data_IF_282386654939
#
_entry.id   IF_282386654939
#
_cell.length_a   1.000
_cell.length_b   1.000
_cell.length_c   1.000
_cell.angle_alpha   90.00
_cell.angle_beta   90.00
_cell.angle_gamma   90.00
#
_symmetry.space_group_name_H-M   'P 1'
#
loop_
_entity.id
_entity.type
_entity.pdbx_description
1 polymer ?
#
# COMPACT_ATOMS: atom_id res chain seq x y z
N UNK A 1 -11.15 4.80 -1.09
CA UNK A 1 -10.16 4.24 -0.84
C UNK A 1 -10.30 2.81 -0.15
N UNK A 2 -8.71 2.13 -0.39
CA UNK A 2 -8.89 0.75 0.59
C UNK A 2 -7.69 0.79 1.08
N UNK A 3 -7.86 0.20 2.22
CA UNK A 3 -6.66 -0.07 3.55
C UNK A 3 -6.87 -1.83 3.49
N UNK A 4 -5.55 -2.11 2.89
CA UNK A 4 -5.19 -3.71 2.85
C UNK A 4 -4.31 -4.30 3.51
N UNK A 5 -4.93 -5.36 5.01
CA UNK A 5 -4.23 -5.68 5.81
C UNK A 5 -3.81 -6.83 5.35
N UNK A 6 -2.27 -7.08 5.40
CA UNK A 6 -1.92 -8.36 5.58
C UNK A 6 -1.51 -8.86 6.36
N UNK A 7 -1.89 -10.44 6.75
CA UNK A 7 -2.03 -10.97 7.96
C UNK A 7 -2.04 -12.23 7.61
N UNK A 8 -2.08 -13.39 9.09
CA UNK A 8 -1.91 -14.32 8.97
C UNK A 8 -1.84 -15.26 10.32
N UNK A 9 -1.98 -14.32 11.47
CA UNK A 9 -1.89 -14.54 12.75
C UNK A 9 -0.83 -14.93 13.56
N UNK A 10 0.04 -15.98 12.77
CA UNK A 10 0.92 -16.99 13.47
C UNK A 10 2.39 -16.53 12.58
N UNK A 11 3.60 -16.61 13.37
CA UNK A 11 4.91 -16.33 12.94
C UNK A 11 5.09 -17.23 11.27
N UNK A 12 5.71 -16.61 11.26
CA UNK A 12 6.56 -17.83 9.55
C UNK A 12 5.38 -17.74 8.48
N UNK A 13 4.17 -17.47 8.58
CA UNK A 13 3.11 -17.46 7.47
C UNK A 13 3.13 -17.24 6.16
N UNK A 14 3.89 -16.17 5.90
CA UNK A 14 4.16 -15.51 4.56
C UNK A 14 3.77 -14.14 4.83
N UNK A 15 3.67 -13.46 5.69
CA UNK A 15 2.93 -12.03 5.17
C UNK A 15 3.65 -11.26 4.95
N UNK A 16 4.84 -10.95 5.26
CA UNK A 16 5.96 -10.03 4.68
C UNK A 16 5.98 -10.25 3.25
N UNK A 17 6.27 -11.68 2.57
CA UNK A 17 6.61 -11.67 1.75
C UNK A 17 5.36 -11.66 0.48
N UNK A 18 4.24 -11.67 1.29
CA UNK A 18 2.82 -11.33 0.55
C UNK A 18 3.42 -9.94 0.05
N UNK A 19 3.35 -9.34 1.12
CA UNK A 19 3.34 -7.64 1.14
C UNK A 19 4.19 -6.92 0.61
N UNK A 20 5.64 -7.58 0.13
CA UNK A 20 6.66 -7.41 -0.67
C UNK A 20 5.98 -7.56 -2.25
N UNK A 21 4.88 -8.74 -2.44
CA UNK A 21 4.72 -8.88 -4.27
C UNK A 21 3.72 -7.95 -4.08
N UNK A 22 3.11 -7.55 -3.39
CA UNK A 22 1.93 -6.44 -3.72
C UNK A 22 2.49 -5.09 -4.08
N UNK A 23 3.19 -4.77 -3.25
CA UNK A 23 4.13 -3.44 -3.10
C UNK A 23 4.97 -3.62 -4.45
N UNK A 24 5.68 -4.67 -4.58
CA UNK A 24 6.50 -4.67 -6.04
C UNK A 24 5.17 -4.45 -7.32
N UNK A 25 4.09 -5.44 -6.93
CA UNK A 25 2.92 -4.94 -8.08
C UNK A 25 2.65 -3.46 -8.56
N UNK A 26 2.12 -3.06 -7.01
CA UNK A 26 1.78 -1.73 -7.08
C UNK A 26 2.93 -0.87 -7.97
N UNK A 27 4.29 -0.80 -7.59
CA UNK A 27 5.34 -0.27 -7.99
C UNK A 27 4.91 -0.14 -9.74
N UNK A 28 5.27 -1.78 -10.22
CA UNK A 28 5.62 -1.81 -11.60
C UNK A 28 3.89 -1.47 -12.17
N UNK A 29 3.01 -1.65 -11.83
CA UNK A 29 1.86 -1.11 -12.18
C UNK A 29 1.43 0.54 -11.94
N UNK A 30 2.69 0.84 -11.58
CA UNK A 30 2.63 2.99 -11.15
C UNK A 30 1.44 2.78 -10.47
N UNK A 31 0.74 2.23 -9.57
CA UNK A 31 -0.38 2.30 -9.20
C UNK A 31 0.08 3.02 -7.89
N UNK A 32 -1.18 4.29 -7.50
CA UNK A 32 -1.05 5.21 -6.07
C UNK A 32 -1.04 4.41 -5.29
N UNK A 33 -0.12 4.34 -4.46
CA UNK A 33 -0.15 3.44 -2.63
C UNK A 33 0.45 4.47 -1.28
N UNK A 34 0.45 3.64 -0.42
CA UNK A 34 1.28 3.72 0.58
C UNK A 34 1.84 2.79 1.37
N UNK A 35 2.95 2.66 1.60
CA UNK A 35 3.43 1.02 2.46
C UNK A 35 3.08 1.46 3.77
N UNK A 36 2.67 1.10 4.83
CA UNK A 36 2.77 0.96 6.36
C UNK A 36 3.16 -0.36 6.87
N UNK A 37 4.34 -0.49 7.33
CA UNK A 37 4.65 -1.40 8.28
C UNK A 37 4.57 -1.33 9.61
N UNK A 38 4.21 -2.20 10.16
CA UNK A 38 3.28 -2.10 11.66
C UNK A 38 4.34 -3.24 12.41
N UNK A 39 5.06 -3.93 11.95
CA UNK A 39 6.19 -5.06 12.73
C UNK A 39 7.28 -3.67 13.75
N UNK A 40 7.08 -3.56 14.84
CA UNK A 40 7.60 -2.78 15.55
C UNK A 40 9.51 -3.76 16.11
N UNK A 41 9.13 -4.83 15.50
CA UNK A 41 10.75 -5.69 15.84
C UNK A 41 11.57 -5.64 14.50
N UNK A 42 11.10 -6.16 13.32
CA UNK A 42 11.53 -6.23 12.46
C UNK A 42 10.61 -5.87 11.29
N UNK A 43 10.98 -4.77 10.58
CA UNK A 43 10.12 -4.44 9.94
C UNK A 43 10.73 -4.32 8.09
N UNK A 44 10.77 -5.43 7.98
CA UNK A 44 11.06 -6.58 6.94
C UNK A 44 10.91 -5.85 5.34
N UNK A 45 9.80 -5.34 5.41
CA UNK A 45 8.82 -4.92 4.46
C UNK A 45 9.40 -3.61 4.07
N UNK A 46 9.30 -2.52 4.94
CA UNK A 46 9.93 -1.01 5.01
C UNK A 46 11.24 -0.80 4.94
N UNK A 47 12.05 -1.92 5.44
CA UNK A 47 13.31 -1.76 5.18
C UNK A 47 14.29 -2.11 4.08
N UNK A 48 13.05 -2.86 2.62
CA UNK A 48 13.37 -3.14 1.12
C UNK A 48 12.69 -2.12 0.67
N UNK A 49 11.55 -1.20 1.22
CA UNK A 49 10.93 -0.64 0.48
C UNK A 49 11.02 0.98 0.64
N UNK A 50 12.00 1.53 1.16
CA UNK A 50 11.51 3.04 1.59
C UNK A 50 12.03 3.91 0.92
N UNK A 51 12.99 3.03 0.02
CA UNK A 51 13.55 4.52 -0.80
C UNK A 51 12.80 4.27 -2.26
N UNK A 52 12.08 3.49 -2.03
CA UNK A 52 11.18 2.42 -3.60
C UNK A 52 9.30 3.29 -3.90
N UNK A 53 9.23 4.07 -2.30
CA UNK A 53 7.62 4.14 -2.31
C UNK A 53 7.50 5.00 -1.02
N UNK A 54 6.80 5.26 -1.00
CA UNK A 54 6.10 6.11 0.25
C UNK A 54 5.63 5.07 1.33
N UNK A 55 6.35 4.92 1.86
CA UNK A 55 6.31 3.98 2.94
C UNK A 55 6.87 4.12 4.42
N UNK A 56 5.96 4.22 5.67
CA UNK A 56 6.02 4.63 6.47
C UNK A 56 6.05 3.42 8.13
N UNK A 57 6.62 3.70 8.94
CA UNK A 57 6.72 2.75 9.94
C UNK A 57 5.29 3.47 11.54
N UNK A 58 4.44 2.40 11.69
CA UNK A 58 3.48 3.20 12.50
C UNK A 58 3.31 1.37 13.14
N UNK A 59 2.38 1.44 14.38
CA UNK A 59 2.39 0.43 15.62
C UNK A 59 1.03 0.40 16.30
N UNK A 60 0.57 -0.99 16.23
CA UNK A 60 -0.93 -0.74 17.31
C UNK A 60 -0.17 -0.92 18.51
N UNK A 61 -0.98 -0.25 19.74
CA UNK A 61 -0.27 0.11 21.26
C UNK A 61 -1.41 -0.22 22.30
N UNK A 62 -0.82 -0.89 22.89
CA UNK A 62 -1.95 -1.09 24.06
C UNK A 62 -2.02 -0.44 24.98
N UNK A 63 -0.43 0.73 25.26
CA UNK A 63 -0.36 1.68 26.07
C UNK A 63 -1.06 3.24 25.47
N UNK A 64 -2.45 3.40 26.80
CA UNK A 64 -3.17 4.75 26.83
C UNK A 64 -2.04 5.87 25.95
N UNK A 65 -0.80 5.90 26.38
CA UNK A 65 -0.39 7.10 25.77
C UNK A 65 -0.45 7.17 24.56
N UNK A 66 -0.24 5.89 24.03
CA UNK A 66 0.25 6.22 22.48
C UNK A 66 -0.64 5.21 21.63
N UNK A 67 -2.15 5.30 22.13
CA UNK A 67 -3.66 4.90 21.25
C UNK A 67 -3.92 4.75 19.82
N UNK A 68 -3.01 6.48 19.29
CA UNK A 68 -3.20 6.75 18.19
C UNK A 68 -1.99 6.22 17.41
N UNK A 69 -1.14 5.51 17.80
CA UNK A 69 0.14 4.74 17.17
C UNK A 69 -0.13 4.23 15.83
N UNK A 70 -1.30 3.87 15.68
CA UNK A 70 -1.76 3.23 14.28
C UNK A 70 -2.17 4.04 13.49
N UNK A 71 -3.17 5.10 14.12
CA UNK A 71 -4.06 6.34 13.27
C UNK A 71 -3.52 7.30 11.85
N UNK A 72 -1.85 6.75 11.55
CA UNK A 72 -1.41 7.16 10.18
C UNK A 72 -2.00 5.75 9.25
N UNK A 73 -2.27 4.69 9.53
CA UNK A 73 -3.31 4.10 8.85
C UNK A 73 -4.32 4.79 7.95
N UNK A 74 -4.67 5.47 8.66
CA UNK A 74 -6.71 5.74 8.10
C UNK A 74 -6.24 7.47 7.80
N UNK A 75 -4.93 8.28 8.62
CA UNK A 75 -4.76 9.61 8.11
C UNK A 75 -4.78 9.46 6.68
N UNK A 76 -3.78 8.73 5.82
CA UNK A 76 -2.92 7.85 4.91
C UNK A 76 -4.16 7.84 3.58
N UNK A 77 -4.83 7.09 4.33
CA UNK A 77 -6.85 6.70 3.63
C UNK A 77 -7.13 7.50 3.07
N UNK A 78 -7.27 8.52 4.45
CA UNK A 78 -8.13 10.22 4.13
C UNK A 78 -7.68 10.75 3.07
N UNK A 79 -6.43 10.78 2.97
CA UNK A 79 -5.38 11.73 1.62
C UNK A 79 -5.43 11.11 0.39
N UNK A 80 -6.44 10.42 0.19
CA UNK A 80 -6.37 9.47 -1.17
C UNK A 80 -5.81 8.41 -1.28
N UNK A 81 -5.11 7.87 -0.53
CA UNK A 81 -3.85 7.05 -1.05
C UNK A 81 -4.71 5.30 -0.40
N UNK A 82 -4.27 4.62 -1.53
CA UNK A 82 -4.47 2.70 -1.22
C UNK A 82 -3.69 2.64 0.18
N UNK A 83 -3.58 1.94 0.84
CA UNK A 83 -2.83 1.87 2.16
C UNK A 83 -2.52 0.32 2.00
N UNK A 84 -1.24 0.17 1.82
CA UNK A 84 -0.85 -1.30 2.16
C UNK A 84 -0.31 -1.77 3.54
N UNK A 85 -0.53 -2.27 4.06
CA UNK A 85 -0.51 -2.76 5.93
C UNK A 85 0.40 -3.72 5.99
N UNK A 86 1.47 -3.88 6.34
CA UNK A 86 2.11 -5.23 6.96
C UNK A 86 1.81 -5.26 8.46
N UNK A 87 0.91 -6.44 8.76
CA UNK A 87 0.61 -6.45 10.02
C UNK A 87 1.82 -7.58 10.68
N UNK A 88 2.61 -7.81 11.81
CA UNK A 88 2.94 -8.73 12.71
C UNK A 88 2.02 -9.51 13.37
N UNK A 89 2.71 -10.83 14.06
CA UNK A 89 2.03 -11.45 14.15
C UNK A 89 1.05 -11.78 15.90
N UNK A 90 0.68 -12.33 15.98
CA UNK A 90 -0.40 -11.91 17.31
C UNK A 90 -1.46 -10.81 17.04
N UNK A 91 -1.28 -10.07 16.27
CA UNK A 91 -1.58 -8.29 16.26
C UNK A 91 -3.38 -8.46 16.41
N UNK A 92 -4.01 -9.30 16.74
CA UNK A 92 -5.52 -9.40 16.30
C UNK A 92 -5.95 -8.42 17.50
N UNK A 93 -5.84 -8.53 18.51
CA UNK A 93 -6.38 -7.39 19.71
C UNK A 93 -6.32 -6.29 19.63
N UNK A 94 -5.29 -5.96 18.86
CA UNK A 94 -4.84 -4.33 19.12
C UNK A 94 -5.24 -3.81 17.63
N UNK A 95 -5.60 -4.58 16.75
CA UNK A 95 -6.23 -4.12 15.54
C UNK A 95 -8.07 -4.18 15.97
N UNK A 96 -8.30 -5.26 16.78
CA UNK A 96 -9.90 -5.17 16.95
C UNK A 96 -9.90 -3.74 17.89
N UNK A 97 -8.89 -3.59 19.11
CA UNK A 97 -9.49 -2.37 20.00
C UNK A 97 -9.05 -1.09 19.01
N UNK A 98 -8.46 -0.93 17.94
CA UNK A 98 -8.15 0.37 17.39
C UNK A 98 -9.13 0.49 16.34
N UNK A 99 -9.88 -0.71 15.58
CA UNK A 99 -10.91 -0.98 14.95
C UNK A 99 -12.62 -0.21 16.05
N UNK A 100 -12.34 -1.04 17.15
CA UNK A 100 -13.37 -0.16 17.89
C UNK A 100 -13.18 1.17 18.60
N UNK A 101 -12.18 1.51 19.23
CA UNK A 101 -11.86 2.97 19.42
C UNK A 101 -12.35 3.66 18.21
N UNK A 102 -11.30 3.88 16.72
CA UNK A 102 -11.61 4.82 16.14
C UNK A 102 -13.64 4.57 15.27
N UNK A 103 -13.60 3.56 15.57
CA UNK A 103 -14.76 3.65 14.85
C UNK A 103 -15.09 3.59 13.45
N UNK A 104 -13.84 3.53 12.69
CA UNK A 104 -13.85 3.28 11.54
C UNK A 104 -14.21 2.26 10.42
N UNK A 105 -15.24 1.56 11.27
CA UNK A 105 -15.82 0.29 10.49
C UNK A 105 -17.50 0.84 10.37
N UNK A 106 -17.67 1.52 11.79
CA UNK A 106 -19.42 1.97 11.88
C UNK A 106 -20.11 2.91 10.61
N UNK A 107 -21.25 2.72 10.72
CA UNK A 107 -21.97 3.62 9.52
C UNK A 107 -22.05 4.97 9.93
N UNK A 108 -21.90 5.35 11.08
CA UNK A 108 -21.58 6.70 11.75
C UNK A 108 -20.13 7.40 11.31
N UNK A 109 -18.84 6.63 11.04
CA UNK A 109 -17.84 7.10 10.89
C UNK A 109 -18.31 7.81 9.16
N UNK A 110 -18.65 6.55 8.28
CA UNK A 110 -18.84 7.20 6.87
C UNK A 110 -19.19 8.22 6.23
N UNK A 111 -20.74 8.56 7.28
CA UNK A 111 -21.21 9.98 7.84
C UNK A 111 -20.60 11.25 7.54
N UNK A 112 -20.15 11.03 9.01
CA UNK A 112 -18.99 11.61 9.59
C UNK A 112 -18.03 12.57 8.56
N UNK A 113 -17.13 11.41 7.49
CA UNK A 113 -16.78 12.01 6.69
C UNK A 113 -16.95 12.40 5.62
N UNK A 114 -18.47 12.17 5.15
CA UNK A 114 -19.02 12.47 4.42
C UNK A 114 -19.37 13.69 4.27
N UNK A 115 -20.00 14.05 5.44
CA UNK A 115 -20.41 15.42 6.00
C UNK A 115 -19.29 16.36 5.44
N UNK A 116 -17.79 15.68 6.01
CA UNK A 116 -16.59 17.03 6.39
C UNK A 116 -16.19 17.31 4.96
N UNK A 117 -15.76 16.36 3.90
CA UNK A 117 -15.72 16.76 2.52
C UNK A 117 -16.71 17.20 1.81
N UNK A 118 -18.04 17.45 2.21
CA UNK A 118 -19.09 18.28 1.61
C UNK A 118 -18.73 19.74 1.90
N UNK A 119 -18.51 20.46 3.39
CA UNK A 119 -17.89 21.13 3.87
C UNK A 119 -16.87 21.94 3.46
N UNK A 120 -15.89 20.89 2.76
CA UNK A 120 -14.69 21.68 2.71
C UNK A 120 -14.97 21.83 1.03
N UNK A 121 -15.73 21.68 0.06
CA UNK A 121 -15.83 21.88 -1.23
C UNK A 121 -16.86 22.77 -1.48
N UNK A 122 -17.88 23.19 -0.52
CA UNK A 122 -18.69 24.33 -0.64
C UNK A 122 -17.31 25.64 0.32
N UNK A 123 -16.72 25.58 0.63
CA UNK A 123 -15.67 26.60 1.35
C UNK A 123 -14.64 27.21 0.18
N UNK A 124 -13.85 25.90 -0.67
CA UNK A 124 -13.31 26.12 -1.44
C UNK A 124 -14.20 26.63 -2.75
N UNK A 125 -15.07 26.29 -3.22
CA UNK A 125 -16.03 27.14 -3.87
C UNK A 125 -16.54 28.59 -3.73
N UNK A 126 -16.45 29.05 -2.26
CA UNK A 126 -16.65 30.10 -1.78
C UNK A 126 -15.56 31.46 -1.66
N UNK A 127 -14.63 30.55 -1.99
CA UNK A 127 -13.34 31.36 -1.69
C UNK A 127 -13.09 31.67 -3.43
N UNK A 128 -13.54 30.54 -4.33
CA UNK A 128 -12.81 30.68 -5.55
C UNK A 128 -13.97 32.00 -6.79
N UNK A 129 -14.98 31.74 -5.79
CA UNK A 129 -16.13 33.04 -6.18
C UNK A 129 -15.42 34.25 -5.44
N UNK A 130 -14.95 34.70 -4.59
CA UNK A 130 -14.62 35.77 -3.71
C UNK A 130 -12.99 36.79 -4.44
N UNK A 131 -12.61 36.02 -5.36
CA UNK A 131 -11.01 35.99 -5.47
C UNK A 131 -11.18 37.34 -6.96
N UNK A 132 -12.35 37.40 -7.63
CA UNK A 132 -12.42 38.34 -9.04
C UNK A 132 -12.87 40.21 -8.89
N UNK A 133 -12.73 40.72 -7.64
CA UNK A 133 -13.27 41.42 -7.47
C UNK A 133 -12.22 42.54 -6.73
N UNK A 134 -10.68 42.49 -6.62
CA UNK A 134 -9.86 43.44 -6.24
C UNK A 134 -8.27 43.28 -6.82
N UNK A 135 -8.53 43.96 -8.37
CA UNK A 135 -6.96 43.93 -9.21
C UNK A 135 -7.67 45.12 -10.50
N UNK A 136 -8.33 46.06 -10.19
CA UNK A 136 -8.32 47.42 -10.59
C UNK A 136 -8.36 48.65 -9.73
N UNK A 137 -7.17 49.23 -9.28
CA UNK A 137 -6.86 50.64 -9.08
C UNK A 137 -5.31 50.82 -8.05
N UNK A 138 -4.66 51.33 -8.40
CA UNK A 138 -3.57 52.80 -8.74
C UNK A 138 -2.50 53.20 -9.30
N UNK A 139 -2.87 54.31 -9.72
CA UNK A 139 -2.10 54.81 -10.82
C UNK A 139 -0.62 55.45 -10.80
N UNK A 140 -0.03 55.39 -11.59
CA UNK A 140 0.85 56.36 -12.13
C UNK A 140 1.53 57.34 -10.45
N UNK A 141 3.27 56.94 -10.70
CA UNK A 141 4.25 58.31 -11.05
C UNK A 141 5.75 57.78 -11.76
N UNK A 142 6.01 58.00 -12.70
CA UNK A 142 6.76 59.06 -13.41
C UNK A 142 8.07 58.84 -12.93
N UNK A 143 9.69 58.70 -13.32
CA UNK A 143 9.94 59.28 -14.16
C UNK A 143 11.28 58.74 -14.64
N UNK A 144 11.95 58.63 -15.74
CA UNK A 144 13.46 58.99 -16.40
C UNK A 144 14.70 58.74 -15.97
N UNK A 145 15.55 58.64 -16.75
CA UNK A 145 16.42 58.26 -18.02
C UNK A 145 17.28 58.15 -18.37
N UNK A 146 17.82 57.31 -19.25
CA UNK A 146 19.42 57.18 -19.85
C UNK A 146 20.55 57.18 -19.66
N UNK A 147 21.86 56.12 -19.62
CA UNK A 147 22.71 55.87 -20.57
C UNK A 147 24.12 56.60 -20.38
N UNK A 148 25.23 56.02 -20.64
CA UNK A 148 25.74 54.69 -21.00
C UNK A 148 26.84 54.53 -20.63
N UNK A 149 27.43 53.26 -20.51
CA UNK A 149 29.07 52.62 -20.53
C UNK A 149 29.65 51.55 -20.82
N UNK A 150 29.83 51.13 -21.59
CA UNK A 150 30.69 49.24 -22.01
C UNK A 150 31.74 49.61 -20.67
N UNK A 151 32.04 48.24 -20.79
CA UNK A 151 33.36 47.42 -21.16
C UNK A 151 33.00 45.54 -20.88
N UNK A 152 33.22 44.68 -22.16
CA UNK A 152 33.11 43.55 -22.19
C UNK A 152 34.03 42.47 -21.05
N UNK A 153 34.13 41.47 -20.75
CA UNK A 153 34.08 40.08 -21.28
C UNK A 153 33.48 38.80 -20.69
N UNK A 154 33.63 37.81 -21.91
CA UNK A 154 33.13 36.73 -22.20
C UNK A 154 33.20 35.83 -21.05
N UNK A 155 33.16 34.92 -20.46
CA UNK A 155 32.56 33.36 -20.91
C UNK A 155 31.75 32.78 -20.31
N UNK A 156 31.08 31.59 -21.06
CA UNK A 156 29.70 30.99 -21.29
C UNK A 156 29.76 29.67 -19.97
N UNK A 157 29.07 29.26 -19.18
CA UNK A 157 28.23 28.59 -18.53
C UNK A 157 27.20 27.63 -19.13
N UNK A 158 26.96 26.56 -19.27
CA UNK A 158 25.93 26.11 -19.99
C UNK A 158 25.17 25.68 -19.87
N UNK A 159 23.63 26.02 -20.62
CA UNK A 159 22.19 26.59 -20.18
C UNK A 159 21.23 24.99 -19.28
N UNK A 160 20.56 25.10 -18.43
CA UNK A 160 19.56 24.36 -18.08
C UNK A 160 18.38 24.64 -18.97
N UNK A 161 18.02 23.72 -19.79
CA UNK A 161 16.46 23.76 -20.31
C UNK A 161 15.64 23.23 -19.10
N UNK A 162 14.34 24.35 -18.72
CA UNK A 162 13.77 24.57 -18.17
C UNK A 162 12.48 23.25 -18.69
N UNK A 163 12.51 22.39 -18.59
CA UNK A 163 11.20 21.73 -18.88
C UNK A 163 10.22 21.39 -17.36
N UNK A 164 9.83 22.42 -17.42
CA UNK A 164 8.05 22.81 -15.99
C UNK A 164 7.31 22.08 -16.63
N UNK A 165 7.15 20.58 -16.77
CA UNK A 165 5.55 20.15 -16.77
C UNK A 165 5.71 19.23 -16.20
N UNK A 166 5.20 19.65 -15.03
CA UNK A 166 4.84 18.95 -13.82
C UNK A 166 3.21 18.34 -13.98
N UNK A 167 3.77 17.27 -14.74
CA UNK A 167 2.33 15.97 -14.72
C UNK A 167 1.98 15.88 -13.39
N UNK A 168 0.77 16.90 -13.04
CA UNK A 168 -0.09 16.21 -12.07
C UNK A 168 -0.39 14.67 -11.97
N UNK A 169 0.13 13.94 -11.59
CA UNK A 169 -0.54 12.63 -11.17
C UNK A 169 -2.09 12.55 -11.03
N UNK A 170 -2.89 12.15 -11.58
CA UNK A 170 -4.59 12.76 -10.91
C UNK A 170 -5.25 12.39 -10.23
N UNK A 171 -4.54 13.04 -9.18
CA UNK A 171 -5.41 13.44 -8.12
C UNK A 171 -6.85 12.24 -7.92
N UNK A 172 -7.27 11.03 -7.74
CA UNK A 172 -7.89 10.53 -7.43
C UNK A 172 -8.78 11.42 -6.31
N UNK A 173 -9.93 11.46 -6.30
CA UNK A 173 -10.83 12.77 -5.74
C UNK A 173 -11.67 12.05 -4.98
N UNK A 174 -11.23 12.31 -3.50
CA UNK A 174 -11.76 10.84 -2.26
C UNK A 174 -13.40 10.83 -1.96
N UNK A 175 -13.37 9.79 -2.26
CA UNK A 175 -15.65 9.80 -1.99
C UNK A 175 -15.92 10.00 -0.91
N UNK A 176 -14.55 9.76 0.14
CA UNK A 176 -15.19 9.91 1.81
C UNK A 176 -15.31 8.56 1.79
N UNK A 177 -15.08 7.55 0.98
CA UNK A 177 -15.16 6.00 1.65
C UNK A 177 -13.82 5.63 1.98
N UNK A 178 -13.93 4.73 2.86
CA UNK A 178 -12.63 4.09 3.41
C UNK A 178 -13.18 2.32 3.58
N UNK A 179 -12.70 1.17 2.62
CA UNK A 179 -12.61 0.15 2.44
C UNK A 179 -11.52 -0.75 3.24
N UNK A 180 -11.87 -1.71 4.35
CA UNK A 180 -10.92 -2.63 4.97
C UNK A 180 -10.90 -3.57 4.15
N UNK A 181 -9.78 -4.55 3.40
CA UNK A 181 -9.15 -5.90 3.31
C UNK A 181 -8.97 -6.35 4.54
N UNK A 182 -9.16 -7.92 4.71
CA UNK A 182 -8.10 -8.77 5.55
C UNK A 182 -7.37 -9.40 4.39
N UNK A 183 -6.19 -10.06 3.76
CA UNK A 183 -5.52 -10.99 3.02
C UNK A 183 -4.93 -11.90 4.32
N UNK A 184 -5.74 -13.01 4.44
CA UNK A 184 -5.21 -13.83 5.39
C UNK A 184 -4.34 -15.17 5.02
N UNK A 185 -3.14 -14.75 5.30
CA UNK A 185 -2.08 -15.51 4.54
C UNK A 185 -1.97 -16.93 5.31
N UNK A 186 -2.45 -18.11 4.67
CA UNK A 186 -2.93 -19.10 5.07
C UNK A 186 -1.57 -20.15 4.81
N UNK A 187 -1.07 -21.17 6.07
CA UNK A 187 -0.48 -22.31 5.17
C UNK A 187 -0.75 -23.58 5.04
N UNK A 188 -2.04 -23.58 5.23
CA UNK A 188 -2.68 -24.97 5.00
C UNK A 188 -2.67 -26.12 5.97
N UNK A 189 -1.71 -25.61 7.28
CA UNK A 189 -1.72 -26.39 8.30
C UNK A 189 -2.83 -26.26 9.11
N UNK A 190 -3.69 -27.41 9.74
CA UNK A 190 -4.82 -27.07 11.11
C UNK A 190 -4.85 -25.57 11.44
N UNK A 191 -3.73 -25.62 12.58
CA UNK A 191 -3.54 -24.26 13.19
C UNK A 191 -4.10 -23.12 12.69
N UNK A 192 -3.29 -22.83 11.22
CA UNK A 192 -3.70 -22.01 10.58
C UNK A 192 -5.14 -21.48 10.04
N UNK A 193 -5.60 -22.61 9.56
CA UNK A 193 -7.10 -22.79 9.49
C UNK A 193 -8.01 -22.26 10.24
N UNK A 194 -7.50 -23.29 11.69
CA UNK A 194 -8.77 -22.47 12.77
C UNK A 194 -8.29 -21.14 12.95
N UNK A 195 -6.86 -20.29 13.01
CA UNK A 195 -7.08 -18.80 12.76
C UNK A 195 -7.59 -18.33 11.91
N UNK A 196 -8.03 -18.87 10.65
CA UNK A 196 -8.90 -18.39 9.51
C UNK A 196 -10.07 -18.36 9.88
N UNK A 197 -10.71 -19.29 10.52
CA UNK A 197 -12.06 -19.47 11.26
C UNK A 197 -12.09 -18.36 12.17
N UNK A 198 -11.40 -18.41 13.10
CA UNK A 198 -11.54 -17.27 13.96
C UNK A 198 -12.00 -16.08 13.54
N UNK A 199 -10.81 -15.67 12.55
CA UNK A 199 -10.80 -14.74 11.82
C UNK A 199 -12.26 -14.04 11.07
N UNK A 200 -12.24 -15.04 10.60
CA UNK A 200 -13.77 -14.97 9.96
C UNK A 200 -15.28 -14.57 10.93
N UNK A 201 -15.22 -15.42 11.91
CA UNK A 201 -16.04 -15.30 12.66
C UNK A 201 -15.94 -13.78 13.41
N UNK A 202 -15.42 -13.26 13.63
CA UNK A 202 -15.15 -12.33 14.40
C UNK A 202 -15.03 -10.95 13.07
N UNK A 203 -14.46 -10.98 12.18
CA UNK A 203 -14.75 -9.43 10.83
C UNK A 203 -14.88 -9.79 10.25
N UNK A 204 -15.56 -11.50 9.52
CA UNK A 204 -16.47 -11.88 8.16
C UNK A 204 -17.78 -10.57 8.02
N UNK A 205 -18.78 -10.31 8.99
CA UNK A 205 -19.20 -9.24 8.64
C UNK A 205 -18.78 -8.15 8.53
N UNK A 206 -17.99 -7.44 8.66
CA UNK A 206 -17.28 -5.97 8.91
C UNK A 206 -16.39 -5.62 8.10
N UNK A 207 -15.67 -6.76 7.22
CA UNK A 207 -14.67 -6.79 6.66
C UNK A 207 -14.29 -7.88 5.44
N UNK A 208 -14.15 -7.51 3.75
CA UNK A 208 -13.92 -8.29 3.20
C UNK A 208 -12.66 -9.30 3.54
N UNK A 209 -12.43 -10.27 3.48
CA UNK A 209 -11.36 -11.36 3.48
C UNK A 209 -10.96 -11.90 2.48
N UNK A 210 -9.47 -11.87 2.00
CA UNK A 210 -8.99 -12.60 1.13
C UNK A 210 -8.27 -13.60 1.57
N UNK A 211 -8.73 -15.21 1.54
CA UNK A 211 -7.85 -16.45 1.44
C UNK A 211 -6.55 -16.38 0.63
N UNK A 212 -5.41 -16.37 1.55
CA UNK A 212 -4.15 -16.35 0.96
C UNK A 212 -3.77 -17.83 1.04
N UNK A 213 -3.48 -18.92 0.20
CA UNK A 213 -3.22 -20.06 0.30
C UNK A 213 -1.93 -20.15 -0.50
N UNK A 214 -1.22 -20.35 0.56
CA UNK A 214 0.51 -20.06 0.20
C UNK A 214 1.17 -21.22 0.26
N UNK A 215 1.47 -21.62 -0.80
CA UNK A 215 2.02 -22.22 -1.76
C UNK A 215 3.69 -23.05 -1.39
N UNK A 216 3.95 -22.27 -0.48
CA UNK A 216 5.45 -22.54 -0.02
C UNK A 216 5.13 -23.74 0.79
N UNK A 217 4.14 -23.39 1.39
CA UNK A 217 3.86 -24.84 2.73
C UNK A 217 3.48 -25.80 2.07
N UNK A 218 2.23 -25.86 1.16
CA UNK A 218 2.25 -26.91 0.51
C UNK A 218 1.01 -26.69 -0.73
N UNK A 219 0.42 -27.49 -1.53
CA UNK A 219 -0.31 -27.70 -2.67
C UNK A 219 -1.63 -28.17 -2.37
N UNK A 220 -1.62 -28.87 -1.05
CA UNK A 220 -2.97 -29.48 -0.16
C UNK A 220 -3.00 -28.46 0.61
N UNK A 221 -4.34 -28.50 -0.24
CA UNK A 221 -5.56 -27.44 1.09
C UNK A 221 -6.66 -28.11 1.47
N UNK A 222 -6.25 -29.69 1.33
CA UNK A 222 -7.49 -30.01 2.06
C UNK A 222 -8.23 -29.66 2.79
N UNK A 223 -7.71 -29.45 4.11
CA UNK A 223 -8.11 -29.15 5.53
C UNK A 223 -9.00 -28.16 5.00
N UNK A 224 -8.94 -27.12 4.04
CA UNK A 224 -10.21 -25.94 3.79
C UNK A 224 -11.35 -26.40 2.90
N UNK A 225 -11.50 -28.05 2.88
CA UNK A 225 -13.06 -28.48 1.80
C UNK A 225 -13.46 -28.91 2.89
N UNK A 226 -13.40 -28.81 3.94
CA UNK A 226 -14.78 -29.28 5.21
C UNK A 226 -15.43 -28.22 5.10
N UNK A 227 -17.04 -29.29 5.24
CA UNK A 227 -17.82 -28.80 4.88
C UNK A 227 -18.34 -27.29 5.97
N UNK A 228 -17.56 -26.98 7.04
CA UNK A 228 -17.33 -26.40 8.41
C UNK A 228 -17.21 -25.15 7.38
N UNK A 229 -15.59 -25.37 6.74
CA UNK A 229 -14.87 -23.89 6.12
C UNK A 229 -15.55 -23.40 5.25
N UNK A 230 -16.19 -24.80 3.98
CA UNK A 230 -16.66 -23.71 3.07
C UNK A 230 -17.86 -23.33 2.98
N UNK A 231 -18.52 -23.56 4.00
CA UNK A 231 -19.88 -22.67 4.73
C UNK A 231 -19.57 -21.43 4.99
N UNK A 232 -18.15 -21.10 5.50
CA UNK A 232 -17.87 -19.85 6.46
C UNK A 232 -17.12 -18.82 5.21
N UNK A 233 -16.45 -19.71 4.08
CA UNK A 233 -15.82 -19.04 2.71
C UNK A 233 -17.32 -18.33 2.20
N UNK A 234 -18.19 -19.35 2.03
CA UNK A 234 -19.49 -18.80 0.70
C UNK A 234 -20.30 -17.57 2.11
N UNK A 235 -20.62 -18.04 2.94
CA UNK A 235 -21.33 -17.31 4.27
C UNK A 235 -20.62 -15.63 3.49
N UNK A 236 -19.13 -15.71 4.05
CA UNK A 236 -18.58 -14.30 4.20
C UNK A 236 -18.03 -13.90 2.70
N UNK A 237 -18.21 -14.35 1.38
CA UNK A 237 -18.02 -14.38 -0.04
C UNK A 237 -16.63 -13.84 0.27
N UNK A 238 -15.44 -14.85 0.82
CA UNK A 238 -14.06 -14.72 1.06
C UNK A 238 -13.52 -15.31 -0.88
N UNK A 239 -12.64 -14.47 -0.99
CA UNK A 239 -11.92 -14.77 -2.48
C UNK A 239 -10.65 -15.73 -1.77
N UNK A 240 -10.57 -16.40 -2.69
CA UNK A 240 -9.33 -17.36 -2.99
C UNK A 240 -8.84 -17.25 -3.60
N UNK A 241 -6.82 -16.66 -3.67
CA UNK A 241 -5.78 -16.67 -4.26
C UNK A 241 -4.76 -17.77 -3.85
N UNK A 242 -3.76 -18.36 -4.58
CA UNK A 242 -2.93 -19.30 -4.30
C UNK A 242 -1.79 -18.22 -5.03
N UNK A 243 -0.46 -18.35 -3.27
CA UNK A 243 0.42 -17.46 -3.48
C UNK A 243 1.71 -18.52 -4.37
N UNK A 244 2.28 -18.22 -5.70
CA UNK A 244 2.81 -18.88 -5.79
C UNK A 244 4.13 -19.47 -5.34
N UNK A 245 4.66 -20.71 -5.40
CA UNK A 245 6.11 -20.73 -4.06
C UNK A 245 7.53 -20.06 -5.10
N UNK A 246 8.54 -19.47 -4.48
CA UNK A 246 9.42 -18.85 -5.22
C UNK A 246 10.52 -19.68 -4.53
N UNK A 247 11.19 -20.76 -5.33
CA UNK A 247 11.52 -21.84 -5.71
C UNK A 247 13.49 -21.36 -5.56
N UNK A 248 14.16 -21.31 -4.60
CA UNK A 248 15.26 -20.43 -3.93
C UNK A 248 15.72 -21.70 -3.01
N UNK A 249 17.21 -21.62 -3.23
CA UNK A 249 17.88 -22.32 -2.62
C UNK A 249 18.30 -21.71 -1.02
N UNK A 250 18.17 -22.29 -0.13
CA UNK A 250 18.65 -21.61 1.52
C UNK A 250 19.51 -20.73 1.04
N UNK A 251 20.90 -20.80 0.88
CA UNK A 251 21.89 -19.81 0.33
C UNK A 251 21.20 -18.62 -0.88
N UNK A 252 20.51 -18.76 -1.48
CA UNK A 252 19.82 -17.91 -2.17
C UNK A 252 19.16 -17.08 -1.75
N UNK A 253 17.95 -17.57 -0.49
CA UNK A 253 17.31 -16.67 0.37
C UNK A 253 17.79 -15.85 1.21
N UNK A 254 18.78 -16.62 2.26
CA UNK A 254 19.56 -15.60 2.55
C UNK A 254 20.29 -14.87 2.21
N UNK A 255 20.95 -14.75 0.67
CA UNK A 255 21.36 -13.99 0.13
C UNK A 255 20.34 -12.89 -0.06
N UNK A 256 19.33 -13.03 -0.53
CA UNK A 256 17.90 -12.02 -0.88
C UNK A 256 17.74 -11.41 0.26
N UNK A 257 17.69 -12.02 1.34
CA UNK A 257 17.12 -11.18 2.53
C UNK A 257 18.31 -10.14 2.83
N UNK A 258 19.26 -10.52 3.32
CA UNK A 258 20.57 -9.92 3.58
C UNK A 258 21.27 -9.03 2.82
N UNK A 259 20.90 -8.62 1.52
CA UNK A 259 21.10 -7.53 0.46
C UNK A 259 19.38 -6.90 0.51
N UNK A 260 18.80 -6.93 1.03
CA UNK A 260 17.23 -6.27 1.20
C UNK A 260 16.67 -5.98 -0.68
N UNK A 261 16.69 -6.96 -1.20
CA UNK A 261 16.69 -6.94 -2.68
C UNK A 261 15.05 -6.81 -2.52
N UNK A 262 14.93 -6.07 -3.63
CA UNK A 262 13.55 -6.29 -4.14
C UNK A 262 13.27 -6.96 -5.08
N UNK A 263 11.99 -7.22 -5.80
CA UNK A 263 12.15 -8.18 -6.83
C UNK A 263 12.65 -8.19 -8.27
N UNK A 264 12.55 -6.89 -8.57
CA UNK A 264 13.21 -5.93 -9.35
C UNK A 264 14.51 -6.24 -9.18
N UNK A 265 15.07 -5.93 -8.34
CA UNK A 265 16.29 -6.10 -8.01
C UNK A 265 17.09 -7.05 -8.21
N UNK A 266 16.32 -8.34 -8.03
CA UNK A 266 16.81 -9.61 -8.04
C UNK A 266 17.08 -10.26 -9.40
N UNK A 267 15.72 -9.49 -10.49
CA UNK A 267 15.39 -9.89 -11.50
C UNK A 267 16.65 -9.06 -12.38
N UNK A 268 16.63 -7.99 -12.32
CA UNK A 268 17.73 -7.43 -12.72
C UNK A 268 19.58 -8.04 -12.95
N UNK A 269 19.66 -8.36 -11.27
CA UNK A 269 20.79 -9.24 -10.68
C UNK A 269 22.00 -8.47 -11.35
N UNK A 270 22.02 -7.18 -11.77
CA UNK A 270 23.47 -6.13 -12.05
C UNK A 270 24.32 -6.27 -10.90
N UNK A 271 23.63 -5.69 -9.82
CA UNK A 271 24.89 -5.79 -8.39
C UNK A 271 25.51 -6.85 -8.35
N UNK A 272 24.67 -7.81 -8.42
CA UNK A 272 25.52 -9.15 -7.87
C UNK A 272 25.67 -10.28 -8.89
N UNK A 273 26.24 -10.43 -9.62
CA UNK A 273 26.66 -11.16 -10.73
C UNK A 273 27.20 -12.48 -10.44
N UNK A 274 28.13 -12.27 -9.48
CA UNK A 274 28.95 -13.17 -9.17
C UNK A 274 28.13 -14.28 -8.01
N UNK A 275 27.46 -13.75 -7.45
CA UNK A 275 26.12 -14.66 -6.09
C UNK A 275 25.07 -14.62 -6.64
N UNK A 276 24.60 -14.13 -7.46
CA UNK A 276 22.96 -14.04 -8.01
C UNK A 276 23.36 -14.40 -9.63
N UNK A 277 23.25 -15.79 -9.61
CA UNK A 277 22.87 -16.26 -11.14
C UNK A 277 21.45 -16.13 -12.00
N UNK A 278 22.01 -16.50 -13.50
CA UNK A 278 20.88 -16.42 -14.16
C UNK A 278 20.05 -17.02 -13.87
N UNK A 279 20.02 -18.57 -13.28
CA UNK A 279 19.39 -19.03 -12.43
C UNK A 279 18.24 -18.88 -11.31
N UNK A 280 18.63 -18.26 -10.70
CA UNK A 280 18.24 -17.20 -9.46
C UNK A 280 17.13 -16.20 -9.90
N UNK A 281 17.84 -14.89 -11.03
CA UNK A 281 17.02 -14.23 -11.50
C UNK A 281 15.79 -14.75 -12.40
N UNK A 282 16.27 -16.18 -12.94
CA UNK A 282 14.76 -17.01 -13.69
C UNK A 282 13.75 -17.35 -12.42
N UNK A 283 14.42 -17.60 -11.87
CA UNK A 283 13.37 -17.93 -10.69
C UNK A 283 12.06 -16.99 -9.91
N UNK A 284 13.11 -15.96 -9.58
CA UNK A 284 12.53 -14.39 -8.95
C UNK A 284 11.05 -14.49 -10.21
N UNK A 285 11.68 -14.07 -11.21
CA UNK A 285 11.45 -13.58 -12.69
C UNK A 285 9.67 -14.53 -13.01
N UNK A 286 10.01 -15.66 -13.08
CA UNK A 286 8.95 -16.47 -13.02
C UNK A 286 8.06 -16.66 -11.80
N UNK A 287 8.44 -16.58 -10.52
CA UNK A 287 7.65 -16.27 -9.77
C UNK A 287 6.58 -15.05 -10.04
N UNK A 288 7.41 -13.95 -9.63
CA UNK A 288 6.48 -12.69 -10.22
C UNK A 288 5.72 -12.65 -11.08
N UNK A 289 6.07 -13.04 -11.92
CA UNK A 289 5.26 -13.23 -13.48
C UNK A 289 3.72 -13.67 -12.87
N UNK A 290 4.12 -14.86 -12.17
CA UNK A 290 2.33 -15.53 -12.00
C UNK A 290 1.98 -14.77 -10.64
N UNK A 291 2.46 -14.25 -9.89
CA UNK A 291 1.67 -13.15 -8.64
C UNK A 291 1.02 -12.33 -9.17
N UNK A 292 1.84 -11.82 -10.22
CA UNK A 292 1.32 -10.27 -11.15
C UNK A 292 -0.08 -10.87 -11.28
N UNK A 293 0.03 -11.77 -12.03
CA UNK A 293 -1.30 -12.01 -12.76
C UNK A 293 -2.32 -12.54 -12.06
N UNK A 294 -2.02 -12.76 -11.14
CA UNK A 294 -3.00 -13.49 -9.43
C UNK A 294 -3.74 -11.91 -8.79
N UNK A 295 -2.52 -10.93 -8.90
CA UNK A 295 -2.73 -10.22 -8.26
C UNK A 295 -3.92 -8.92 -9.28
N UNK A 296 -3.72 -8.99 -10.66
CA UNK A 296 -4.22 -8.25 -11.53
C UNK A 296 -5.34 -8.87 -11.89
N UNK A 297 -6.13 -10.24 -11.72
CA UNK A 297 -6.90 -10.81 -12.03
C UNK A 297 -8.03 -10.42 -10.98
N UNK A 298 -7.35 -10.35 -9.24
CA UNK A 298 -8.25 -10.14 -8.21
C UNK A 298 -8.61 -8.60 -8.49
N UNK A 299 -7.66 -8.09 -9.09
CA UNK A 299 -8.22 -6.41 -9.53
C UNK A 299 -8.29 -5.44 -8.31
N UNK A 300 -8.29 -6.06 -6.68
CA UNK A 300 -8.18 -5.25 -5.64
C UNK A 300 -7.54 -4.06 -5.62
N UNK A 301 -5.72 -4.26 -5.91
CA UNK A 301 -5.28 -3.10 -5.72
C UNK A 301 -4.85 -2.50 -6.67
N UNK A 302 -6.24 -2.83 -7.61
CA UNK A 302 -6.11 -1.52 -8.90
C UNK A 302 -7.26 -0.52 -8.43
N UNK A 303 -7.01 0.66 -9.00
CA UNK A 303 -7.86 1.97 -8.64
C UNK A 303 -9.32 1.55 -9.66
N UNK A 304 -9.97 1.77 -8.53
CA UNK A 304 -11.10 1.89 -9.03
C UNK A 304 -11.72 2.37 -9.94
N UNK A 305 -11.32 4.16 -9.59
CA UNK A 305 -11.22 5.68 -10.68
C UNK A 305 -10.97 4.80 -12.06
N UNK A 306 -10.43 3.67 -12.30
CA UNK A 306 -9.95 3.89 -13.64
C UNK A 306 -9.98 2.34 -14.01
N UNK A 307 -11.79 2.09 -13.72
CA UNK A 307 -12.27 0.78 -14.14
C UNK A 307 -13.62 1.31 -15.47
N UNK A 308 -12.95 1.83 -16.81
CA UNK A 308 -14.10 1.90 -17.95
C UNK A 308 -14.04 0.41 -18.10
N UNK A 309 -14.59 -0.28 -17.52
CA UNK A 309 -15.27 -1.51 -18.59
C UNK A 309 -16.27 -1.99 -18.37
#
# INVERSE_FOLDING_TARGET
>A
MRVHLVDGEKGGTGKSFLCKTMVEYSIEQKLPFVLIDTDRTNPDVLEVYRDKCPAYKCFFSENEQNVDSADPILYRAMEGNHVIVNLPSQIYTFVTEWFERTGVLSEEFATVLLESTEVESELTSEAATGEVLEEESELQEQSEMEVLGEVEQSKEEPELTDDSNSEQSPTTQFDGKIEFYKWFVCTGQPDSVDLFVQSLADWGDKIPHILVKNEYWTKDFSVLETKSVKNLIKKYRVEEIALPKMVLSEKERQFFAANKMTFSDAIAGKKWQKEWRILSRQRVATYFKQAKSILSQLGLLNNPAISEF
#
